data_IF_043907336534
#
_entry.id   IF_043907336534
#
_cell.length_a   1.000
_cell.length_b   1.000
_cell.length_c   1.000
_cell.angle_alpha   90.00
_cell.angle_beta   90.00
_cell.angle_gamma   90.00
#
_symmetry.space_group_name_H-M   'P 1'
#
loop_
_entity.id
_entity.type
_entity.pdbx_description
1 polymer ?
#
# COMPACT_ATOMS: atom_id res chain seq x y z
N UNK A 1 24.60 -6.72 1.35
CA UNK A 1 24.07 -6.22 2.68
C UNK A 1 23.25 -7.10 2.85
N UNK A 2 23.48 -7.11 4.20
CA UNK A 2 22.59 -8.90 4.69
C UNK A 2 20.84 -7.98 4.99
N UNK A 3 19.82 -8.92 4.18
CA UNK A 3 18.51 -8.38 4.93
C UNK A 3 18.31 -7.53 6.26
N UNK A 4 17.70 -6.78 6.57
CA UNK A 4 17.60 -5.77 7.81
C UNK A 4 16.65 -6.31 8.78
N UNK A 5 15.80 -7.71 8.14
CA UNK A 5 14.85 -8.56 8.75
C UNK A 5 14.43 -10.05 8.28
N UNK A 6 14.17 -10.88 8.72
CA UNK A 6 13.47 -11.77 8.14
C UNK A 6 12.48 -11.79 7.13
N UNK A 7 11.51 -10.73 7.37
CA UNK A 7 10.43 -10.22 6.40
C UNK A 7 11.20 -9.26 5.53
N UNK A 8 12.35 -8.74 5.51
CA UNK A 8 12.85 -7.47 4.08
C UNK A 8 13.78 -8.32 3.54
N UNK A 9 13.55 -8.02 2.05
CA UNK A 9 14.50 -8.54 1.20
C UNK A 9 15.88 -7.31 1.20
N UNK A 10 16.58 -7.58 0.17
CA UNK A 10 17.91 -6.95 -0.37
C UNK A 10 17.97 -5.59 -0.44
N UNK A 11 16.85 -5.31 -0.73
CA UNK A 11 16.12 -4.28 -1.01
C UNK A 11 15.39 -3.22 -0.45
N UNK A 12 15.26 -3.61 0.97
CA UNK A 12 14.61 -3.54 2.08
C UNK A 12 13.03 -3.09 1.71
N UNK A 13 12.49 -4.32 0.74
CA UNK A 13 11.36 -4.52 0.38
C UNK A 13 10.53 -5.63 1.74
N UNK A 14 9.40 -4.94 2.40
CA UNK A 14 8.45 -5.68 2.86
C UNK A 14 8.06 -7.25 1.91
N UNK A 15 8.43 -8.30 2.35
CA UNK A 15 8.21 -9.23 1.68
C UNK A 15 6.87 -10.24 2.58
N UNK A 16 6.73 -9.68 3.83
CA UNK A 16 5.93 -10.31 4.57
C UNK A 16 4.37 -9.37 3.95
N UNK A 17 4.60 -8.67 3.32
CA UNK A 17 3.58 -7.43 2.95
C UNK A 17 3.34 -8.33 1.74
N UNK A 18 4.17 -8.35 0.60
CA UNK A 18 3.40 -8.75 -0.39
C UNK A 18 2.93 -10.22 -0.38
N UNK A 19 3.42 -11.30 0.38
CA UNK A 19 3.63 -12.39 0.61
C UNK A 19 1.36 -12.51 1.21
N UNK A 20 1.44 -11.54 2.12
CA UNK A 20 -0.28 -10.91 2.52
C UNK A 20 -0.72 -10.61 1.25
N UNK A 21 -0.65 -9.99 0.65
CA UNK A 21 -1.55 -9.56 -1.02
C UNK A 21 -1.55 -10.50 -1.65
N UNK A 22 -0.26 -11.56 -1.74
CA UNK A 22 -0.72 -12.62 -2.52
C UNK A 22 -1.58 -13.58 -2.64
N UNK A 23 -2.21 -13.67 -1.00
CA UNK A 23 -2.85 -14.31 -0.44
C UNK A 23 -4.00 -13.79 -0.81
N UNK A 24 -4.33 -12.53 -1.22
CA UNK A 24 -5.85 -12.07 -1.02
C UNK A 24 -6.54 -12.39 -2.36
N UNK A 25 -8.17 -12.68 -2.34
CA UNK A 25 -9.07 -12.79 -3.18
C UNK A 25 -9.01 -11.35 -3.96
N UNK A 26 -9.43 -11.42 -5.66
CA UNK A 26 -9.47 -10.35 -6.14
C UNK A 26 -10.35 -9.07 -5.16
N UNK A 27 -11.72 -9.76 -4.44
CA UNK A 27 -12.45 -9.06 -3.97
C UNK A 27 -11.81 -8.10 -2.79
N UNK A 28 -11.11 -9.14 -2.12
CA UNK A 28 -10.17 -8.52 -0.90
C UNK A 28 -9.14 -7.61 -1.28
N UNK A 29 -8.81 -7.56 -2.38
CA UNK A 29 -7.91 -6.64 -2.58
C UNK A 29 -8.27 -5.93 -3.32
N UNK A 30 -9.76 -5.55 -3.92
CA UNK A 30 -10.31 -4.83 -4.26
C UNK A 30 -10.66 -3.67 -3.12
N UNK A 31 -10.83 -4.16 -2.00
CA UNK A 31 -11.88 -3.79 -0.57
C UNK A 31 -10.36 -3.13 -0.50
N UNK A 32 -9.36 -3.89 -0.20
CA UNK A 32 -8.13 -2.89 0.67
C UNK A 32 -7.68 -1.67 -0.35
N UNK A 33 -7.80 -1.52 -2.07
CA UNK A 33 -7.29 -0.45 -2.66
C UNK A 33 -8.34 0.56 -2.17
N UNK A 34 -9.92 0.37 -1.90
CA UNK A 34 -10.66 1.38 -1.76
C UNK A 34 -10.66 1.58 -0.65
N UNK A 35 -10.42 1.03 0.18
CA UNK A 35 -9.83 1.52 1.94
C UNK A 35 -8.71 2.63 1.88
N UNK A 36 -7.44 2.21 0.99
CA UNK A 36 -6.25 2.95 1.13
C UNK A 36 -6.52 4.23 0.19
N UNK A 37 -7.03 4.35 -0.68
CA UNK A 37 -7.93 5.22 -1.87
C UNK A 37 -8.44 6.63 -0.77
N UNK A 38 -9.41 5.89 0.32
CA UNK A 38 -10.23 6.42 1.40
C UNK A 38 -9.28 7.32 1.98
N UNK A 39 -7.97 6.64 3.10
CA UNK A 39 -7.23 6.96 3.83
C UNK A 39 -6.24 8.20 3.15
N UNK A 40 -6.18 8.14 1.81
CA UNK A 40 -4.86 9.00 1.29
C UNK A 40 -5.66 10.14 0.36
N UNK A 41 -7.00 10.29 0.26
CA UNK A 41 -8.03 11.30 0.53
C UNK A 41 -8.46 11.83 1.61
N UNK A 42 -8.76 11.39 2.75
CA UNK A 42 -8.77 12.20 4.20
C UNK A 42 -7.22 12.78 4.56
N UNK A 43 -5.95 11.91 4.44
CA UNK A 43 -5.04 12.48 4.41
C UNK A 43 -4.50 13.72 3.55
N UNK A 44 -5.25 13.92 2.42
CA UNK A 44 -4.70 14.79 1.58
C UNK A 44 -5.97 16.33 2.10
N UNK A 45 -7.16 16.21 2.70
CA UNK A 45 -7.99 17.16 3.35
C UNK A 45 -7.33 17.81 3.90
N UNK A 46 -6.95 17.10 4.82
CA UNK A 46 -6.42 17.41 6.45
C UNK A 46 -5.31 18.02 6.19
N UNK A 47 -3.99 17.82 5.35
CA UNK A 47 -3.37 18.69 4.45
C UNK A 47 -3.30 19.51 3.86
N UNK A 48 -4.82 19.81 3.48
CA UNK A 48 -5.35 21.10 2.26
C UNK A 48 -4.59 20.72 1.10
N UNK A 49 -4.03 19.59 0.50
CA UNK A 49 -3.47 19.14 -0.75
C UNK A 49 -4.72 19.17 -1.44
N UNK A 50 -4.59 19.94 -2.29
CA UNK A 50 -5.55 19.33 -3.55
C UNK A 50 -5.60 17.59 -4.10
N UNK A 51 -6.73 16.79 -4.35
CA UNK A 51 -6.48 15.08 -4.52
C UNK A 51 -5.32 15.72 -6.06
N UNK A 52 -4.40 14.40 -6.08
CA UNK A 52 -3.67 13.97 -6.92
C UNK A 52 -4.56 13.64 -7.84
N UNK A 53 -4.47 14.47 -9.46
CA UNK A 53 -5.02 13.85 -10.61
C UNK A 53 -4.94 12.24 -10.81
N UNK A 54 -5.98 11.56 -11.43
CA UNK A 54 -5.68 10.59 -11.22
C UNK A 54 -4.65 10.02 -12.64
N UNK A 55 -3.87 9.13 -12.27
CA UNK A 55 -2.63 8.56 -13.58
C UNK A 55 -3.25 7.64 -14.78
N UNK A 56 -3.32 8.48 -15.87
CA UNK A 56 -3.70 7.91 -16.93
C UNK A 56 -3.00 6.55 -17.61
#
# INVERSE_FOLDING_TARGET
MEPTSPLEDSRGVDVGQIRELLRMTVAERAAEMVRVCNMVIEVQQRAGVAPAAPVS
#
